data_IF_741869759855
#
_entry.id   IF_741869759855
#
_cell.length_a   1.000
_cell.length_b   1.000
_cell.length_c   1.000
_cell.angle_alpha   90.00
_cell.angle_beta   90.00
_cell.angle_gamma   90.00
#
_symmetry.space_group_name_H-M   'P 1'
#
loop_
_entity.id
_entity.type
_entity.pdbx_description
1 polymer ?
#
# COMPACT_ATOMS: atom_id res chain seq x y z
N UNK A 1 76.40 48.24 -49.05
CA UNK A 1 76.00 49.71 -49.50
C UNK A 1 75.33 49.07 -50.95
N UNK A 2 73.90 49.49 -50.59
CA UNK A 2 72.20 49.23 -51.60
C UNK A 2 71.76 48.55 -51.55
N UNK A 3 70.74 48.71 -50.54
CA UNK A 3 69.53 49.38 -50.90
C UNK A 3 68.85 48.47 -51.78
N UNK A 4 67.17 48.50 -51.51
CA UNK A 4 66.20 48.03 -52.23
C UNK A 4 65.37 47.25 -53.19
N UNK A 5 64.15 46.60 -52.36
CA UNK A 5 62.57 46.77 -52.51
C UNK A 5 62.18 46.41 -54.23
N UNK A 6 61.95 45.08 -53.96
CA UNK A 6 60.37 45.00 -55.12
C UNK A 6 60.42 43.99 -56.12
N UNK A 7 59.91 43.26 -56.04
CA UNK A 7 58.59 42.87 -56.79
C UNK A 7 58.62 41.54 -57.34
N UNK A 8 57.73 40.77 -57.07
CA UNK A 8 56.92 39.81 -57.40
C UNK A 8 55.38 39.16 -56.83
N UNK A 9 54.28 39.69 -57.19
CA UNK A 9 52.93 39.06 -56.42
C UNK A 9 52.76 37.95 -57.74
N UNK A 10 52.48 36.44 -56.77
CA UNK A 10 51.71 35.87 -57.73
C UNK A 10 50.50 35.26 -57.16
N UNK A 11 49.44 35.54 -56.65
CA UNK A 11 48.28 34.75 -56.43
C UNK A 11 48.08 33.33 -56.56
N UNK A 12 47.41 33.11 -55.17
CA UNK A 12 46.73 31.35 -55.16
C UNK A 12 45.70 32.10 -53.63
N UNK A 13 44.93 32.34 -54.90
CA UNK A 13 43.29 32.53 -54.37
C UNK A 13 43.06 31.67 -53.48
N UNK A 14 43.10 30.78 -52.18
CA UNK A 14 42.55 29.83 -51.95
C UNK A 14 41.81 30.46 -50.86
N UNK A 15 40.03 29.93 -51.61
CA UNK A 15 39.16 30.56 -51.29
C UNK A 15 38.62 29.50 -49.99
N UNK A 16 39.23 29.96 -49.27
CA UNK A 16 39.48 29.39 -47.66
C UNK A 16 37.77 30.03 -47.31
N UNK A 17 36.61 29.62 -48.15
CA UNK A 17 35.32 29.65 -47.23
C UNK A 17 35.29 28.91 -46.25
N UNK A 18 35.52 28.94 -44.86
CA UNK A 18 35.47 28.33 -44.02
C UNK A 18 34.14 29.02 -43.37
N UNK A 19 33.31 27.44 -43.69
CA UNK A 19 31.94 27.62 -43.18
C UNK A 19 32.08 28.04 -42.08
N UNK A 20 31.72 29.22 -41.12
CA UNK A 20 32.01 29.45 -40.09
C UNK A 20 30.91 29.85 -39.89
N UNK A 21 30.27 28.41 -39.52
CA UNK A 21 28.59 28.80 -38.73
C UNK A 21 28.23 30.09 -38.61
N UNK A 22 27.28 30.27 -38.53
CA UNK A 22 27.01 31.75 -37.52
C UNK A 22 26.76 31.88 -35.98
N UNK A 23 27.49 32.59 -35.64
CA UNK A 23 27.58 33.27 -34.14
C UNK A 23 26.64 32.66 -33.34
N UNK A 24 25.19 32.89 -34.15
CA UNK A 24 23.79 32.39 -33.82
C UNK A 24 23.47 30.99 -33.59
N UNK A 25 24.21 30.27 -34.67
CA UNK A 25 23.79 28.92 -34.16
C UNK A 25 24.05 28.06 -32.95
N UNK A 26 25.23 28.69 -32.77
CA UNK A 26 26.75 28.15 -31.46
C UNK A 26 25.50 28.44 -30.22
N UNK A 27 25.15 29.70 -30.37
CA UNK A 27 24.31 29.89 -28.97
C UNK A 27 23.10 29.49 -29.03
N UNK A 28 22.47 28.86 -30.45
CA UNK A 28 21.06 27.91 -30.24
C UNK A 28 21.44 26.35 -29.60
N UNK A 29 22.79 25.82 -30.32
CA UNK A 29 22.86 24.48 -30.14
C UNK A 29 23.67 24.28 -28.61
N UNK A 30 24.50 25.54 -27.86
CA UNK A 30 24.88 25.60 -26.64
C UNK A 30 23.03 25.87 -25.59
N UNK A 31 22.11 26.31 -26.21
CA UNK A 31 20.94 27.07 -25.37
C UNK A 31 20.20 25.48 -25.41
N UNK A 32 20.24 24.73 -26.73
CA UNK A 32 19.13 23.42 -26.46
C UNK A 32 20.26 21.92 -25.70
N UNK A 33 21.37 22.14 -25.63
CA UNK A 33 22.60 21.38 -24.74
C UNK A 33 22.23 21.46 -23.24
N UNK A 34 22.10 22.98 -22.99
CA UNK A 34 21.31 23.25 -22.10
C UNK A 34 19.76 22.75 -21.33
N UNK A 35 19.34 23.21 -22.01
CA UNK A 35 17.65 22.76 -21.77
C UNK A 35 17.73 21.21 -21.67
N UNK A 36 18.57 20.19 -22.66
CA UNK A 36 18.52 18.81 -22.72
C UNK A 36 19.09 18.12 -21.56
N UNK A 37 20.10 19.19 -20.82
CA UNK A 37 21.14 18.75 -19.48
C UNK A 37 19.78 18.93 -18.19
N UNK A 38 19.12 20.03 -18.75
CA UNK A 38 18.61 19.98 -17.26
C UNK A 38 17.14 18.78 -17.50
N UNK A 39 16.38 18.39 -18.71
CA UNK A 39 15.56 17.67 -19.16
C UNK A 39 16.42 16.21 -17.86
N UNK A 40 17.63 15.87 -18.72
CA UNK A 40 17.75 14.63 -17.92
C UNK A 40 18.00 14.75 -16.62
N UNK A 41 18.90 16.04 -15.94
CA UNK A 41 19.12 16.06 -14.60
C UNK A 41 17.44 15.56 -13.98
N UNK A 42 16.41 16.61 -14.23
CA UNK A 42 15.24 16.26 -13.98
C UNK A 42 14.54 14.88 -13.84
N UNK A 43 14.82 14.32 -14.97
CA UNK A 43 14.33 12.79 -15.39
C UNK A 43 14.95 12.03 -13.86
N UNK A 44 16.29 12.00 -14.17
CA UNK A 44 17.02 11.10 -13.28
C UNK A 44 16.81 11.36 -11.76
N UNK A 45 16.58 13.03 -11.19
CA UNK A 45 15.76 13.20 -10.02
C UNK A 45 14.86 12.28 -9.45
N UNK A 46 13.36 12.29 -10.92
CA UNK A 46 12.61 11.95 -10.20
C UNK A 46 12.68 10.35 -10.29
N UNK A 47 14.01 9.99 -11.00
CA UNK A 47 14.18 8.32 -11.36
C UNK A 47 14.69 8.00 -9.85
N UNK A 48 16.04 8.46 -9.04
CA UNK A 48 15.94 8.53 -7.83
C UNK A 48 15.27 8.75 -6.60
N UNK A 49 14.15 9.50 -7.06
CA UNK A 49 13.31 9.74 -5.99
C UNK A 49 12.48 8.81 -5.66
N UNK A 50 11.91 8.11 -6.82
CA UNK A 50 11.30 7.23 -7.15
C UNK A 50 11.72 5.52 -6.51
N UNK A 51 13.06 5.43 -7.22
CA UNK A 51 13.41 4.56 -6.21
C UNK A 51 14.27 4.21 -4.57
N UNK A 52 14.24 5.84 -4.29
CA UNK A 52 14.09 6.34 -3.07
C UNK A 52 12.68 5.21 -2.27
N UNK A 53 11.50 6.61 -2.72
CA UNK A 53 10.16 5.64 -1.91
C UNK A 53 10.03 4.58 -2.48
N UNK A 54 10.34 3.51 -3.16
CA UNK A 54 10.53 2.24 -3.33
C UNK A 54 11.22 1.49 -1.77
N UNK A 55 12.49 1.85 -1.83
CA UNK A 55 13.18 1.26 -0.94
C UNK A 55 12.83 1.51 0.63
N UNK A 56 12.49 2.61 0.84
CA UNK A 56 12.11 3.06 2.12
C UNK A 56 10.41 2.67 2.00
N UNK A 57 9.44 2.13 1.37
CA UNK A 57 7.95 1.24 1.70
C UNK A 57 8.24 -0.28 1.58
N UNK A 58 9.35 -0.55 0.74
CA UNK A 58 9.65 -1.93 1.01
C UNK A 58 10.74 -2.35 2.45
N UNK A 59 11.61 -1.07 2.90
CA UNK A 59 12.10 -1.58 4.27
C UNK A 59 11.04 -1.18 5.39
N UNK A 60 10.10 -0.61 4.79
CA UNK A 60 8.84 -0.45 6.11
C UNK A 60 7.76 -1.61 6.46
N UNK A 61 7.34 -1.57 4.76
CA UNK A 61 6.22 -2.58 4.64
C UNK A 61 6.49 -4.26 4.49
N UNK A 62 7.65 -4.21 3.84
CA UNK A 62 8.30 -5.87 3.59
C UNK A 62 8.03 -6.56 4.38
N UNK A 63 8.38 -6.60 5.71
CA UNK A 63 8.31 -7.64 6.84
C UNK A 63 7.28 -8.07 6.86
N UNK A 64 6.13 -7.35 7.03
CA UNK A 64 4.96 -6.95 7.29
C UNK A 64 4.02 -7.92 5.80
N UNK A 65 4.57 -7.75 4.95
CA UNK A 65 4.06 -8.45 4.12
C UNK A 65 3.84 -9.97 3.74
N UNK A 66 5.21 -9.77 4.13
CA UNK A 66 5.67 -11.13 4.09
C UNK A 66 5.15 -12.37 4.73
N UNK A 67 4.99 -11.80 6.00
CA UNK A 67 4.17 -12.38 7.02
C UNK A 67 2.84 -12.79 6.10
N UNK A 68 2.07 -11.86 5.58
CA UNK A 68 0.63 -11.86 5.36
C UNK A 68 0.76 -12.82 4.63
N UNK A 69 2.06 -13.00 3.43
CA UNK A 69 1.91 -13.91 2.51
C UNK A 69 2.64 -15.29 3.20
N UNK A 70 2.69 -15.46 4.64
CA UNK A 70 3.08 -16.86 4.83
C UNK A 70 1.38 -17.31 5.71
N UNK A 71 1.16 -16.24 5.81
CA UNK A 71 -0.27 -16.41 6.34
C UNK A 71 -1.37 -17.11 5.45
N UNK A 72 -1.24 -16.33 4.19
CA UNK A 72 -2.23 -16.73 3.02
C UNK A 72 -1.64 -18.38 2.37
N UNK A 73 -1.09 -18.68 2.73
CA UNK A 73 -0.89 -19.86 2.54
C UNK A 73 -1.07 -21.13 3.25
N UNK A 74 -1.25 -20.65 4.65
CA UNK A 74 -1.45 -21.21 5.40
C UNK A 74 -2.97 -21.95 5.55
N UNK A 75 -3.32 -23.42 5.12
CA UNK A 75 -4.41 -24.01 4.85
C UNK A 75 -5.41 -24.75 6.72
N UNK A 76 -6.16 -23.90 6.23
CA UNK A 76 -7.32 -24.69 7.67
C UNK A 76 -8.88 -24.68 7.31
N UNK A 77 -9.03 -25.73 6.43
CA UNK A 77 -10.77 -25.75 6.07
C UNK A 77 -11.94 -25.35 6.90
N UNK A 78 -11.50 -25.38 8.10
CA UNK A 78 -12.36 -25.85 9.65
C UNK A 78 -12.74 -24.26 9.91
N UNK A 79 -11.87 -23.02 9.13
CA UNK A 79 -12.05 -21.52 10.17
C UNK A 79 -11.65 -20.81 8.74
N UNK A 80 -12.30 -19.67 8.90
CA UNK A 80 -12.39 -18.83 8.14
C UNK A 80 -11.36 -17.93 8.88
N UNK A 81 -10.43 -17.42 8.14
CA UNK A 81 -9.18 -16.72 8.73
C UNK A 81 -9.50 -15.10 7.93
N UNK A 82 -9.28 -14.16 8.94
CA UNK A 82 -9.21 -12.95 8.08
C UNK A 82 -7.70 -12.52 8.81
N UNK A 83 -7.18 -11.94 7.90
CA UNK A 83 -6.32 -11.24 8.15
C UNK A 83 -6.18 -9.62 8.02
N UNK A 84 -5.71 -8.76 9.15
CA UNK A 84 -6.00 -7.43 9.09
C UNK A 84 -4.64 -6.53 8.66
N UNK A 85 -4.09 -6.04 7.82
CA UNK A 85 -3.42 -5.12 7.74
C UNK A 85 -3.54 -3.65 8.55
N UNK A 86 -3.02 -3.14 9.11
CA UNK A 86 -2.95 -1.60 9.89
C UNK A 86 -1.97 -0.51 9.20
N UNK A 87 -2.23 -0.04 8.66
CA UNK A 87 -1.18 1.23 8.26
C UNK A 87 -1.31 2.80 8.99
N UNK A 88 -0.32 2.70 9.95
CA UNK A 88 -0.71 3.83 10.59
C UNK A 88 0.39 5.41 10.47
N UNK A 89 0.06 5.73 9.59
CA UNK A 89 0.71 7.22 9.57
C UNK A 89 0.34 8.79 10.07
N UNK A 90 -0.35 8.38 11.53
CA UNK A 90 -0.25 9.46 12.35
C UNK A 90 0.98 9.33 12.90
N UNK A 91 0.81 10.45 14.50
CA UNK A 91 1.54 10.39 15.39
C UNK A 91 1.13 9.61 16.30
N UNK A 92 0.02 9.45 16.39
CA UNK A 92 -0.57 8.35 17.58
C UNK A 92 0.03 6.86 18.05
N UNK A 93 0.07 6.60 18.98
CA UNK A 93 0.24 5.07 19.79
C UNK A 93 -1.36 4.57 19.57
N UNK A 94 -1.48 3.79 19.19
CA UNK A 94 -3.11 2.88 19.31
C UNK A 94 -2.93 2.11 20.57
N UNK A 95 -3.41 1.78 21.30
CA UNK A 95 -3.66 0.58 21.67
C UNK A 95 -4.99 -0.30 22.05
N UNK A 96 -5.04 -1.57 21.60
CA UNK A 96 -6.22 -2.20 21.71
C UNK A 96 -6.93 -2.08 23.26
N UNK A 97 -7.84 -1.47 23.50
CA UNK A 97 -8.83 -1.36 24.71
C UNK A 97 -9.77 -1.99 25.24
N UNK A 98 -10.20 -2.23 23.65
CA UNK A 98 -12.06 -3.37 24.30
C UNK A 98 -11.92 -4.43 22.81
N UNK A 99 -12.48 -5.35 22.90
CA UNK A 99 -12.45 -5.89 21.52
C UNK A 99 -13.92 -7.64 21.45
N UNK A 100 -14.40 -7.64 20.73
CA UNK A 100 -15.24 -8.85 20.90
C UNK A 100 -15.03 -9.66 20.93
N UNK A 101 -13.51 -9.98 20.86
CA UNK A 101 -12.92 -11.47 21.42
C UNK A 101 -12.38 -11.71 22.59
N UNK A 102 -12.13 -12.56 23.15
CA UNK A 102 -11.66 -12.88 24.57
C UNK A 102 -10.09 -13.36 23.96
N UNK A 103 -9.34 -12.09 24.98
CA UNK A 103 -8.22 -11.81 24.63
C UNK A 103 -7.60 -11.59 26.16
N UNK A 104 -5.87 -12.36 26.51
CA UNK A 104 -5.65 -11.62 27.61
C UNK A 104 -5.20 -10.06 27.25
N UNK A 105 -4.91 -9.42 28.58
CA UNK A 105 -4.20 -8.46 28.36
C UNK A 105 -3.30 -8.12 27.95
N UNK A 106 -2.20 -9.04 27.81
CA UNK A 106 -0.89 -9.12 27.02
C UNK A 106 -1.13 -9.50 25.69
N UNK A 107 -2.45 -10.45 25.25
CA UNK A 107 -2.56 -10.51 23.84
C UNK A 107 -2.82 -8.99 23.29
N UNK A 108 -3.46 -8.46 23.79
CA UNK A 108 -3.98 -6.82 23.38
C UNK A 108 -3.07 -5.80 23.25
N UNK A 109 -1.96 -5.91 24.21
CA UNK A 109 -0.74 -4.91 24.25
C UNK A 109 -0.06 -5.65 23.15
N UNK A 110 0.39 -6.92 22.95
CA UNK A 110 0.82 -7.15 21.72
C UNK A 110 0.39 -6.70 19.83
N UNK A 111 -1.07 -6.85 20.42
CA UNK A 111 -1.46 -5.66 18.64
C UNK A 111 -1.68 -4.30 18.94
N UNK A 112 -0.72 -3.76 19.73
CA UNK A 112 -0.80 -1.97 19.40
C UNK A 112 -0.10 -1.49 18.13
N UNK A 113 -0.60 -0.51 17.75
CA UNK A 113 -0.18 0.16 16.96
C UNK A 113 0.58 1.28 16.76
N UNK A 114 1.87 1.08 16.59
CA UNK A 114 2.94 2.13 16.32
C UNK A 114 2.63 3.58 15.38
N UNK A 115 3.62 4.25 15.87
CA UNK A 115 3.10 5.57 15.18
C UNK A 115 3.90 5.63 13.57
N UNK A 116 3.66 5.24 12.70
CA UNK A 116 4.29 5.69 11.72
C UNK A 116 4.78 4.03 11.18
N UNK A 117 4.49 2.98 11.70
CA UNK A 117 4.51 1.68 11.43
C UNK A 117 3.37 0.77 11.25
N UNK A 118 3.75 -0.04 10.13
CA UNK A 118 2.20 -0.49 9.63
C UNK A 118 2.17 -2.21 10.49
N UNK A 119 1.16 -2.72 10.87
CA UNK A 119 1.01 -3.87 11.86
C UNK A 119 0.40 -4.97 10.88
N UNK A 120 0.44 -6.45 10.81
CA UNK A 120 -0.55 -7.08 11.35
C UNK A 120 -1.13 -8.15 11.59
N UNK A 121 -1.96 -8.72 11.95
CA UNK A 121 -2.12 -9.95 12.74
C UNK A 121 -3.03 -10.62 11.63
N UNK A 122 -3.80 -12.01 12.33
CA UNK A 122 -5.06 -12.86 11.59
C UNK A 122 -6.10 -12.70 12.73
N UNK A 123 -7.03 -13.67 12.69
CA UNK A 123 -7.98 -14.12 13.13
C UNK A 123 -8.49 -15.29 12.82
N UNK A 124 -8.81 -16.62 13.10
CA UNK A 124 -9.60 -17.48 12.98
C UNK A 124 -10.45 -17.76 13.66
N UNK A 125 -11.52 -17.84 12.84
CA UNK A 125 -13.20 -17.99 13.34
C UNK A 125 -13.76 -19.38 12.75
N UNK A 126 -14.51 -20.08 13.48
CA UNK A 126 -15.39 -21.60 13.00
C UNK A 126 -16.36 -20.60 12.52
N UNK A 127 -17.24 -21.29 11.59
CA UNK A 127 -18.71 -21.38 11.08
C UNK A 127 -18.97 -22.11 12.89
N UNK A 128 -19.86 -21.25 13.44
CA UNK A 128 -21.16 -21.30 14.21
C UNK A 128 -21.89 -22.45 13.17
N UNK A 129 -22.21 -23.91 13.62
CA UNK A 129 -23.15 -24.13 13.21
C UNK A 129 -24.76 -23.58 13.02
N UNK A 130 -25.36 -23.26 12.04
CA UNK A 130 -26.42 -22.46 12.31
C UNK A 130 -27.60 -23.10 13.35
N UNK A 131 -28.19 -22.14 14.17
CA UNK A 131 -29.27 -22.47 14.76
C UNK A 131 -30.08 -23.19 14.05
N UNK A 132 -30.56 -24.12 14.21
CA UNK A 132 -32.22 -24.70 14.30
C UNK A 132 -32.49 -24.39 12.69
N UNK A 133 -31.95 -25.73 11.61
CA UNK A 133 -32.53 -25.72 10.25
C UNK A 133 -33.32 -26.83 10.04
N UNK A 134 -34.51 -26.39 9.84
CA UNK A 134 -35.47 -27.21 9.27
C UNK A 134 -35.04 -27.79 7.95
N UNK A 135 -35.66 -28.89 7.32
CA UNK A 135 -35.04 -29.61 5.94
C UNK A 135 -35.72 -28.47 4.74
N UNK A 136 -34.72 -27.65 3.97
CA UNK A 136 -35.12 -26.96 3.32
C UNK A 136 -34.83 -25.77 3.37
N UNK A 137 -34.63 -25.09 4.83
CA UNK A 137 -34.72 -24.00 5.05
C UNK A 137 -32.93 -23.24 4.77
N UNK A 138 -32.90 -22.26 4.17
CA UNK A 138 -31.80 -21.52 3.85
C UNK A 138 -31.06 -21.10 5.27
N UNK A 139 -29.64 -21.88 5.30
CA UNK A 139 -28.70 -21.75 6.60
C UNK A 139 -28.18 -20.50 6.46
N UNK A 140 -28.59 -19.60 7.01
CA UNK A 140 -27.74 -18.09 7.95
C UNK A 140 -26.55 -18.33 9.17
N UNK A 141 -25.25 -18.29 8.66
CA UNK A 141 -24.11 -17.97 10.01
C UNK A 141 -23.94 -16.74 9.75
N UNK A 142 -23.78 -15.70 10.97
CA UNK A 142 -22.91 -14.82 11.25
C UNK A 142 -21.65 -15.19 11.83
N UNK A 143 -20.43 -13.96 11.59
CA UNK A 143 -19.54 -13.85 12.89
C UNK A 143 -19.63 -11.82 12.64
N UNK A 144 -19.42 -11.50 13.42
CA UNK A 144 -18.77 -10.39 13.70
C UNK A 144 -18.31 -9.67 15.00
N UNK A 145 -17.23 -8.89 14.48
CA UNK A 145 -16.38 -8.30 15.77
C UNK A 145 -16.15 -7.08 15.76
N UNK A 146 -15.52 -6.40 16.81
CA UNK A 146 -14.95 -5.16 16.67
C UNK A 146 -13.12 -5.32 17.63
N UNK A 147 -12.56 -4.19 17.07
CA UNK A 147 -11.48 -3.31 18.08
C UNK A 147 -11.91 -2.07 18.04
N UNK A 148 -11.59 -2.14 19.52
CA UNK A 148 -11.56 -0.42 19.85
C UNK A 148 -10.24 -0.27 20.50
N UNK A 149 -9.50 1.18 19.34
CA UNK A 149 -8.58 1.44 19.91
C UNK A 149 -8.16 2.33 20.12
N UNK A 150 -7.27 3.00 21.37
CA UNK A 150 -7.00 4.40 21.91
C UNK A 150 -5.63 4.68 22.18
N UNK A 151 -5.81 5.70 21.82
CA UNK A 151 -3.65 6.79 22.07
C UNK A 151 -4.81 8.13 23.71
N UNK A 152 -3.50 8.35 23.96
CA UNK A 152 -4.20 9.78 24.68
C UNK A 152 -5.10 10.56 24.40
N UNK A 153 -5.23 11.07 22.94
CA UNK A 153 -5.97 11.97 22.36
C UNK A 153 -7.03 11.71 21.08
N UNK A 154 -6.41 10.47 20.72
CA UNK A 154 -7.23 9.98 19.25
C UNK A 154 -7.34 8.68 19.83
N UNK A 155 -8.28 8.49 18.60
CA UNK A 155 -8.99 6.42 18.94
C UNK A 155 -9.44 6.25 17.36
N UNK A 156 -9.90 5.00 17.25
CA UNK A 156 -10.55 4.72 16.45
C UNK A 156 -11.25 3.19 16.84
N UNK A 157 -12.64 2.83 16.06
CA UNK A 157 -13.08 1.75 16.50
C UNK A 157 -13.26 1.36 15.31
N UNK A 158 -13.07 -0.16 15.12
CA UNK A 158 -13.22 -1.12 14.15
C UNK A 158 -13.72 -1.82 13.68
N UNK A 159 -14.72 -2.20 12.66
CA UNK A 159 -15.59 -3.36 13.26
C UNK A 159 -15.97 -4.31 11.70
N UNK A 160 -16.13 -5.48 11.79
CA UNK A 160 -15.89 -6.24 10.97
C UNK A 160 -17.02 -7.47 10.88
N UNK A 161 -17.03 -8.18 10.20
CA UNK A 161 -17.77 -9.26 9.98
C UNK A 161 -18.67 -9.68 8.82
N UNK A 162 -18.77 -11.34 8.83
CA UNK A 162 -19.07 -12.35 7.77
C UNK A 162 -20.92 -12.32 7.80
N UNK A 163 -21.50 -12.56 6.71
CA UNK A 163 -22.60 -13.44 6.38
C UNK A 163 -22.05 -13.89 5.64
N UNK A 164 -22.35 -15.61 5.71
CA UNK A 164 -22.39 -16.88 4.82
C UNK A 164 -23.79 -17.19 4.89
N UNK A 165 -24.15 -17.57 3.21
CA UNK A 165 -25.40 -18.25 3.47
C UNK A 165 -25.62 -19.32 2.77
N UNK A 166 -26.27 -20.27 2.93
CA UNK A 166 -26.51 -21.51 2.54
C UNK A 166 -27.44 -22.47 2.26
N UNK A 167 -27.16 -23.27 1.40
CA UNK A 167 -28.48 -24.94 1.78
C UNK A 167 -27.76 -25.53 2.83
N UNK A 168 -29.22 -26.14 3.65
CA UNK A 168 -28.82 -27.19 4.42
C UNK A 168 -28.25 -28.59 4.22
N UNK A 169 -27.28 -29.30 4.87
CA UNK A 169 -26.40 -30.22 4.90
C UNK A 169 -25.65 -30.69 5.83
N UNK A 170 -25.94 -31.87 6.21
CA UNK A 170 -26.29 -32.77 7.33
C UNK A 170 -24.26 -32.51 8.24
N UNK A 171 -23.41 -32.64 6.97
CA UNK A 171 -22.18 -33.13 7.31
C UNK A 171 -20.94 -31.94 7.05
N UNK A 172 -21.41 -30.72 6.67
CA UNK A 172 -20.88 -29.21 6.76
C UNK A 172 -21.70 -28.29 5.57
N UNK A 173 -22.07 -27.21 6.33
CA UNK A 173 -23.02 -26.45 5.92
C UNK A 173 -22.68 -26.04 4.11
N UNK A 174 -23.44 -26.48 3.31
CA UNK A 174 -23.41 -26.05 1.46
C UNK A 174 -23.28 -24.55 1.53
N UNK A 175 -21.88 -23.85 1.88
CA UNK A 175 -22.52 -22.48 1.72
C UNK A 175 -22.02 -21.99 0.75
N UNK A 176 -23.08 -21.19 0.38
CA UNK A 176 -22.78 -20.77 -1.57
C UNK A 176 -22.31 -19.55 -2.02
N UNK A 177 -22.71 -17.94 -0.54
CA UNK A 177 -22.67 -16.84 -1.04
C UNK A 177 -21.73 -16.19 0.59
N UNK A 178 -21.05 -15.64 0.71
CA UNK A 178 -20.65 -14.74 1.24
C UNK A 178 -20.84 -13.33 1.59
N UNK A 179 -21.23 -12.49 2.30
CA UNK A 179 -21.36 -10.73 2.81
C UNK A 179 -20.12 -10.73 3.50
N UNK A 180 -18.99 -10.03 3.08
CA UNK A 180 -17.66 -9.32 3.97
C UNK A 180 -18.23 -7.92 4.48
N UNK A 181 -18.01 -7.83 5.22
CA UNK A 181 -18.47 -6.23 5.99
C UNK A 181 -17.34 -5.90 6.70
N UNK A 182 -17.15 -4.38 6.69
CA UNK A 182 -15.96 -3.52 7.29
C UNK A 182 -16.89 -2.02 7.61
N UNK A 183 -16.30 -1.39 8.87
CA UNK A 183 -16.76 -0.48 9.30
C UNK A 183 -15.42 0.39 9.85
N UNK A 184 -14.87 1.42 9.93
CA UNK A 184 -14.09 2.50 10.35
C UNK A 184 -14.47 3.56 10.61
N UNK A 185 -14.26 4.14 12.31
CA UNK A 185 -15.22 5.69 12.48
C UNK A 185 -14.02 5.87 13.89
N UNK A 186 -13.58 7.00 13.29
CA UNK A 186 -12.13 7.83 14.28
C UNK A 186 -13.54 7.75 15.77
N UNK A 187 -12.23 7.95 16.88
CA UNK A 187 -12.82 8.37 18.45
C UNK A 187 -11.67 8.87 18.50
N UNK A 188 -12.25 9.69 20.04
CA UNK A 188 -11.54 10.28 20.86
C UNK A 188 -11.50 12.23 20.76
N UNK A 189 -10.71 12.77 21.00
CA UNK A 189 -10.99 14.24 21.35
C UNK A 189 -10.44 14.78 20.04
N UNK A 190 -9.77 14.30 19.78
CA UNK A 190 -8.34 13.96 18.10
C UNK A 190 -9.60 13.16 17.04
N UNK A 191 -9.82 14.23 16.38
CA UNK A 191 -10.26 13.62 14.94
C UNK A 191 -9.53 13.34 13.99
N UNK A 192 -8.90 11.52 13.88
CA UNK A 192 -8.24 11.31 12.70
C UNK A 192 -8.61 10.65 11.31
N UNK A 193 -7.87 11.03 10.15
CA UNK A 193 -8.50 10.45 8.91
C UNK A 193 -8.40 8.57 9.10
N UNK A 194 -9.80 7.71 8.79
CA UNK A 194 -9.27 6.08 8.76
C UNK A 194 -10.22 5.93 7.27
N UNK A 195 -9.25 5.06 6.73
CA UNK A 195 -10.08 4.09 5.94
C UNK A 195 -10.25 3.06 6.11
N UNK A 196 -10.66 1.84 5.36
CA UNK A 196 -10.70 0.59 5.73
C UNK A 196 -10.96 0.38 4.29
N UNK A 197 -10.38 -0.95 3.66
CA UNK A 197 -11.04 -1.62 2.25
C UNK A 197 -10.67 -3.55 2.59
N UNK A 198 -11.49 -4.02 2.26
CA UNK A 198 -11.25 -5.22 1.56
C UNK A 198 -10.52 -5.90 0.25
N UNK A 199 -8.92 -5.68 0.75
CA UNK A 199 -7.72 -6.11 -0.44
C UNK A 199 -8.02 -7.29 -1.25
N UNK A 200 -8.59 -8.22 -0.95
CA UNK A 200 -8.89 -9.52 -0.91
C UNK A 200 -9.98 -10.38 -0.44
N UNK A 201 -10.94 -11.12 -0.84
CA UNK A 201 -11.72 -11.97 -0.12
C UNK A 201 -12.19 -13.47 -1.05
N UNK A 202 -12.15 -14.66 -0.63
CA UNK A 202 -12.41 -15.49 -1.55
C UNK A 202 -14.00 -15.86 -1.58
N UNK A 203 -14.22 -16.29 -3.35
CA UNK A 203 -15.45 -16.87 -3.13
C UNK A 203 -15.86 -17.68 -2.68
N UNK A 204 -15.15 -18.64 -2.41
CA UNK A 204 -15.70 -19.96 -1.96
C UNK A 204 -15.09 -20.37 -0.41
N UNK A 205 -15.52 -21.64 0.00
CA UNK A 205 -15.13 -21.73 1.64
C UNK A 205 -14.17 -22.36 1.39
N UNK A 206 -13.27 -21.83 3.00
CA UNK A 206 -13.65 -21.08 3.76
C UNK A 206 -13.15 -19.56 2.73
N UNK A 207 -14.21 -18.79 3.47
CA UNK A 207 -14.28 -17.24 2.96
C UNK A 207 -13.95 -16.38 3.63
N UNK A 208 -12.29 -16.38 3.44
CA UNK A 208 -11.30 -15.98 3.60
C UNK A 208 -11.18 -14.46 3.36
N UNK A 209 -10.86 -13.10 4.04
CA UNK A 209 -10.69 -12.10 3.42
C UNK A 209 -9.26 -10.89 4.06
N UNK A 210 -9.34 -10.16 3.39
CA UNK A 210 -8.22 -9.07 3.87
C UNK A 210 -8.23 -8.23 4.05
N UNK A 211 -8.45 -7.41 5.28
CA UNK A 211 -8.86 -5.66 5.12
C UNK A 211 -7.57 -5.02 5.42
N UNK A 212 -7.24 -4.03 4.46
CA UNK A 212 -6.52 -2.35 4.56
C UNK A 212 -7.05 -1.52 5.44
N UNK A 213 -6.42 -1.57 7.11
CA UNK A 213 -6.95 -0.26 7.63
C UNK A 213 -5.55 0.65 7.55
N UNK A 214 -5.90 2.14 7.17
CA UNK A 214 -5.21 3.28 7.07
C UNK A 214 -5.69 4.16 8.01
N UNK A 215 -4.30 4.80 8.89
CA UNK A 215 -4.73 5.99 9.41
C UNK A 215 -4.53 7.24 9.67
N UNK A 216 -4.31 8.39 9.65
CA UNK A 216 -3.82 9.49 9.35
C UNK A 216 -4.21 10.11 8.37
#
# INVERSE_FOLDING_TARGET
MHDDLMDYFSNSSGDYHENARPLNSYIEEDRRQLLEKRRIEKELKEKLAREEKERLYNQLHGPVDAQISLWRNYDNPDYTRIIFKIVNNSPHAFKLTQTSRRMTQSQMDELSVQPHMPMAFFLQTKYEEPDGGGYGEHLKTRFGGFFDYNSETAGFQFNFGLTATGEFSRIRGNWNEANHTHRIVSSGKTHIRCTSEIIEAYEDPPFEFEVLITLG
#
